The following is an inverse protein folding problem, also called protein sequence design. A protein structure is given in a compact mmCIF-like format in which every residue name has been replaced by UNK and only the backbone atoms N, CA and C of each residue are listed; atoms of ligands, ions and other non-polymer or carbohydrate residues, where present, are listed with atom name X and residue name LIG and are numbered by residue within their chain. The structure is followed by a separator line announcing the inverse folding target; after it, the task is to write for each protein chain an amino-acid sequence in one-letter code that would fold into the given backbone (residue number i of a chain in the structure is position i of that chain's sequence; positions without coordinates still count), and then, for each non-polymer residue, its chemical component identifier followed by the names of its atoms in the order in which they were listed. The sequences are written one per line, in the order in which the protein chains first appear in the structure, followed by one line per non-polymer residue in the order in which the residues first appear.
data_IF_503117047563
#
_entry.id   IF_503117047563
#
_cell.length_a   1.000
_cell.length_b   1.000
_cell.length_c   1.000
_cell.angle_alpha   90.00
_cell.angle_beta   90.00
_cell.angle_gamma   90.00
#
_symmetry.space_group_name_H-M   'P 1'
#
loop_
_entity.id
_entity.type
_entity.pdbx_description
1 polymer ?
#
# COMPACT_ATOMS: atom_id res chain seq x y z
N UNK A 1 43.47 -9.08 -8.90
CA UNK A 1 42.72 -8.88 -10.24
C UNK A 1 41.15 -9.85 -9.94
N UNK A 2 41.81 -11.35 -9.62
CA UNK A 2 40.05 -11.94 -9.28
C UNK A 2 39.37 -11.30 -7.60
N UNK A 3 39.74 -10.05 -6.98
CA UNK A 3 38.70 -10.20 -5.94
C UNK A 3 38.06 -8.59 -6.90
N UNK A 4 38.69 -7.76 -7.30
CA UNK A 4 37.95 -7.16 -8.26
C UNK A 4 36.78 -7.12 -9.16
N UNK A 5 37.33 -8.27 -9.78
CA UNK A 5 36.24 -8.62 -10.37
C UNK A 5 34.71 -9.49 -9.51
N UNK A 6 34.90 -9.99 -8.49
CA UNK A 6 34.21 -10.36 -7.69
C UNK A 6 33.44 -9.21 -7.36
N UNK A 7 33.84 -7.80 -7.00
CA UNK A 7 33.26 -6.91 -5.94
C UNK A 7 32.65 -6.03 -7.74
N UNK A 8 33.00 -5.76 -8.46
CA UNK A 8 32.36 -5.61 -9.82
C UNK A 8 31.43 -6.19 -9.90
N UNK A 9 31.08 -7.58 -10.16
CA UNK A 9 29.75 -8.67 -10.19
C UNK A 9 29.05 -8.76 -9.41
N UNK A 10 29.37 -8.17 -8.11
CA UNK A 10 27.95 -7.77 -6.79
C UNK A 10 27.98 -6.67 -6.65
N UNK A 11 28.58 -5.24 -7.83
CA UNK A 11 27.54 -3.90 -7.89
C UNK A 11 27.17 -4.23 -8.57
N UNK A 12 27.28 -5.09 -10.29
CA UNK A 12 26.46 -4.77 -11.15
C UNK A 12 25.06 -5.64 -10.59
N UNK A 13 25.28 -7.05 -9.90
CA UNK A 13 23.79 -7.43 -9.34
C UNK A 13 22.81 -6.69 -8.24
N UNK A 14 23.87 -5.80 -7.45
CA UNK A 14 23.22 -4.52 -6.57
C UNK A 14 22.70 -4.19 -7.22
N UNK A 15 22.92 -3.30 -8.31
CA UNK A 15 22.62 -1.88 -9.13
C UNK A 15 21.78 -2.78 -10.17
N UNK A 16 21.13 -4.01 -10.94
CA UNK A 16 20.40 -4.45 -11.35
C UNK A 16 19.15 -4.92 -10.78
N UNK A 17 19.42 -4.97 -9.36
CA UNK A 17 17.78 -5.41 -8.25
C UNK A 17 17.63 -3.80 -8.17
N UNK A 18 18.52 -3.18 -7.38
CA UNK A 18 17.89 -1.56 -6.52
C UNK A 18 17.13 -0.84 -8.27
N UNK A 19 17.77 -1.06 -9.42
CA UNK A 19 16.93 -0.40 -10.29
C UNK A 19 15.40 0.02 -10.52
N UNK A 20 14.99 -1.67 -10.10
CA UNK A 20 13.45 -1.87 -10.34
C UNK A 20 13.16 -1.17 -8.92
N UNK A 21 13.62 -1.68 -8.28
CA UNK A 21 13.18 -1.16 -6.95
C UNK A 21 12.97 0.83 -6.44
N UNK A 22 14.00 1.35 -7.56
CA UNK A 22 13.59 3.20 -7.07
C UNK A 22 12.05 3.40 -7.95
N UNK A 23 12.33 2.72 -9.31
CA UNK A 23 11.13 2.90 -9.90
C UNK A 23 9.76 2.73 -9.42
N UNK A 24 9.50 1.85 -8.66
CA UNK A 24 8.40 1.57 -7.80
C UNK A 24 7.67 2.48 -6.88
N UNK A 25 8.39 3.78 -6.28
CA UNK A 25 7.79 4.83 -5.70
C UNK A 25 7.03 5.61 -6.49
N UNK A 26 7.89 5.88 -7.85
CA UNK A 26 7.25 6.86 -8.82
C UNK A 26 6.10 6.45 -9.47
N UNK A 27 6.02 5.34 -9.55
CA UNK A 27 4.38 4.82 -9.88
C UNK A 27 3.41 4.66 -8.70
N UNK A 28 3.77 4.76 -7.85
CA UNK A 28 3.11 5.00 -6.29
C UNK A 28 2.51 6.21 -6.63
N UNK A 29 3.51 7.50 -6.44
CA UNK A 29 2.97 8.91 -6.72
C UNK A 29 2.59 9.24 -7.79
N UNK A 30 2.41 8.78 -8.95
CA UNK A 30 1.99 9.19 -10.35
C UNK A 30 0.73 8.44 -10.11
N UNK A 31 0.23 7.34 -9.55
CA UNK A 31 -1.07 6.72 -9.39
C UNK A 31 -1.83 7.77 -8.46
N UNK A 32 -0.79 8.59 -7.17
CA UNK A 32 -1.75 9.06 -6.63
C UNK A 32 -2.30 10.45 -6.83
N UNK A 33 -0.92 11.01 -7.49
CA UNK A 33 -1.58 12.42 -8.13
C UNK A 33 -2.61 11.94 -9.14
N UNK A 34 -2.91 10.99 -10.25
CA UNK A 34 -4.19 10.54 -11.11
C UNK A 34 -5.38 10.66 -10.21
N UNK A 35 -5.83 10.09 -9.14
CA UNK A 35 -6.84 9.70 -7.87
C UNK A 35 -6.69 11.46 -7.92
N UNK A 36 -6.32 12.39 -7.51
CA UNK A 36 -6.52 13.65 -7.24
C UNK A 36 -7.19 14.35 -8.17
N UNK A 37 -6.70 14.07 -9.37
CA UNK A 37 -6.94 14.62 -10.54
C UNK A 37 -8.45 14.26 -10.89
N UNK A 38 -8.96 12.77 -10.42
CA UNK A 38 -10.34 12.60 -11.10
C UNK A 38 -11.20 12.82 -9.87
N UNK A 39 -10.69 13.04 -8.43
CA UNK A 39 -11.59 14.04 -7.53
C UNK A 39 -11.53 15.44 -7.82
N UNK A 40 -10.98 16.03 -8.57
CA UNK A 40 -10.80 17.59 -8.98
C UNK A 40 -12.14 17.87 -9.51
N UNK A 41 -12.44 17.27 -10.57
CA UNK A 41 -13.39 16.62 -11.07
C UNK A 41 -14.93 17.06 -10.58
N UNK A 42 -14.84 16.29 -9.24
CA UNK A 42 -16.06 16.40 -8.27
C UNK A 42 -16.71 17.99 -7.71
N UNK A 43 -15.37 18.25 -7.17
CA UNK A 43 -15.59 19.72 -6.39
C UNK A 43 -14.34 20.47 -5.57
N UNK A 44 -14.07 21.69 -5.49
CA UNK A 44 -13.46 21.63 -4.33
C UNK A 44 -13.26 21.25 -2.68
N UNK A 45 -14.73 21.31 -2.55
CA UNK A 45 -15.17 20.45 -0.97
C UNK A 45 -14.42 18.84 -1.29
N UNK A 46 -14.95 18.10 -2.32
CA UNK A 46 -14.46 16.78 -1.43
C UNK A 46 -12.91 16.26 -2.06
N UNK A 47 -12.46 17.25 -2.24
CA UNK A 47 -10.81 17.59 -2.92
C UNK A 47 -10.03 17.99 -1.46
N UNK A 48 -10.66 18.96 -0.84
CA UNK A 48 -10.24 19.54 0.47
C UNK A 48 -10.96 18.14 1.85
N UNK A 49 -12.20 17.95 1.60
CA UNK A 49 -12.13 16.39 1.97
C UNK A 49 -10.86 15.09 1.68
N UNK A 50 -11.10 15.18 0.74
CA UNK A 50 -9.57 13.96 0.76
C UNK A 50 -8.60 14.10 0.86
N UNK A 51 -8.03 15.21 1.23
CA UNK A 51 -6.62 16.07 1.90
C UNK A 51 -6.52 16.20 3.38
N UNK A 52 -7.69 16.11 3.86
CA UNK A 52 -7.45 15.26 5.16
C UNK A 52 -7.36 14.34 5.53
N UNK A 53 -8.69 13.46 4.97
CA UNK A 53 -8.39 12.25 4.65
C UNK A 53 -7.33 11.23 4.52
N UNK A 54 -6.80 11.78 3.64
CA UNK A 54 -5.14 11.44 2.90
C UNK A 54 -4.42 11.43 4.42
N UNK A 55 -4.24 13.10 4.56
CA UNK A 55 -3.16 13.18 5.64
C UNK A 55 -3.90 12.34 6.94
N UNK A 56 -5.18 11.82 7.83
CA UNK A 56 -5.60 11.26 8.98
C UNK A 56 -4.63 9.95 8.21
N UNK A 57 -5.15 9.05 7.05
CA UNK A 57 -4.73 7.77 6.61
C UNK A 57 -3.60 7.53 6.55
N UNK A 58 -2.58 8.65 6.56
CA UNK A 58 -0.81 8.69 6.37
C UNK A 58 -0.38 8.25 7.40
N UNK A 59 -0.96 8.55 8.65
CA UNK A 59 -0.49 7.80 9.56
C UNK A 59 -0.48 6.28 9.81
N UNK A 60 -1.76 5.75 10.13
CA UNK A 60 -1.97 4.12 9.44
C UNK A 60 -1.33 3.29 8.33
N UNK A 61 -0.88 4.29 7.66
CA UNK A 61 0.69 3.91 6.01
C UNK A 61 1.34 3.90 6.15
N UNK A 62 2.05 4.43 7.65
CA UNK A 62 3.35 4.43 8.05
C UNK A 62 3.45 3.08 8.75
N UNK A 63 2.41 2.70 9.81
CA UNK A 63 2.62 1.64 10.81
C UNK A 63 2.74 0.43 9.23
N UNK A 64 1.62 0.50 8.08
CA UNK A 64 1.52 -0.87 7.45
C UNK A 64 3.01 -0.43 6.51
N UNK A 65 3.55 0.28 6.36
CA UNK A 65 4.64 0.27 5.78
C UNK A 65 6.01 -0.31 6.32
N UNK A 66 6.22 0.34 7.78
CA UNK A 66 6.35 -0.09 8.47
C UNK A 66 7.01 -1.49 8.71
N UNK A 67 5.80 -2.25 9.16
CA UNK A 67 6.00 -3.97 9.25
C UNK A 67 5.89 -4.32 8.11
N UNK A 68 5.55 -4.11 6.83
CA UNK A 68 6.15 -4.18 5.49
C UNK A 68 7.50 -4.26 4.96
N UNK A 69 7.97 -3.73 5.54
CA UNK A 69 9.51 -3.08 5.28
C UNK A 69 10.41 -4.25 5.93
N UNK A 70 9.94 -4.14 7.19
CA UNK A 70 10.75 -5.04 8.13
C UNK A 70 10.34 -6.52 7.94
N UNK A 71 9.38 -7.16 7.51
CA UNK A 71 9.08 -8.32 6.56
C UNK A 71 9.79 -8.57 5.68
N UNK A 72 10.36 -7.73 4.14
CA UNK A 72 10.82 -7.94 3.46
C UNK A 72 12.36 -8.38 3.92
N UNK A 73 13.18 -7.78 5.02
CA UNK A 73 14.25 -7.85 5.77
C UNK A 73 14.49 -9.45 6.33
N UNK A 74 13.32 -9.54 7.18
CA UNK A 74 13.07 -10.81 7.94
C UNK A 74 12.79 -11.95 6.66
N UNK A 75 12.29 -11.67 5.81
CA UNK A 75 11.78 -13.05 4.79
C UNK A 75 13.65 -12.94 4.16
N UNK A 76 14.06 -12.37 4.01
CA UNK A 76 15.60 -11.90 3.24
C UNK A 76 16.54 -12.94 3.93
N UNK A 77 16.55 -12.59 5.34
CA UNK A 77 17.46 -13.29 6.43
C UNK A 77 16.68 -14.77 6.42
N UNK A 78 15.58 -15.26 5.98
CA UNK A 78 15.10 -16.55 6.87
C UNK A 78 15.64 -17.35 5.43
N UNK A 79 15.18 -16.95 3.83
CA UNK A 79 16.33 -17.11 3.07
C UNK A 79 17.62 -17.71 2.81
N UNK A 80 18.10 -16.71 3.59
CA UNK A 80 19.86 -16.73 3.34
C UNK A 80 20.22 -18.22 4.58
N UNK A 81 19.11 -18.23 5.45
CA UNK A 81 19.65 -19.38 6.38
C UNK A 81 18.76 -20.91 6.03
N UNK A 82 18.05 -20.97 4.75
CA UNK A 82 17.67 -22.07 3.65
C UNK A 82 16.47 -21.87 4.60
N UNK A 83 16.03 -21.53 4.72
CA UNK A 83 14.50 -21.44 6.19
C UNK A 83 13.05 -21.42 4.98
N UNK A 84 13.14 -21.98 4.08
CA UNK A 84 12.04 -20.79 2.80
C UNK A 84 10.91 -21.35 4.10
N UNK A 85 10.28 -22.42 4.35
CA UNK A 85 8.91 -22.66 4.89
C UNK A 85 8.73 -21.81 6.01
N UNK A 86 9.80 -21.18 6.66
CA UNK A 86 9.18 -20.31 7.28
C UNK A 86 8.62 -18.67 7.50
N UNK A 87 8.37 -18.40 5.69
CA UNK A 87 8.06 -17.00 4.89
C UNK A 87 6.65 -16.75 5.33
N UNK A 88 5.63 -17.93 5.38
CA UNK A 88 4.28 -17.65 5.19
C UNK A 88 3.90 -17.63 6.87
N UNK A 89 4.50 -18.28 7.95
CA UNK A 89 3.69 -18.04 9.33
C UNK A 89 4.52 -16.93 9.71
N UNK A 90 6.23 -16.48 9.09
CA UNK A 90 6.38 -15.25 9.75
C UNK A 90 5.45 -14.01 9.14
N UNK A 91 5.23 -13.88 7.76
CA UNK A 91 3.96 -12.89 7.81
C UNK A 91 2.92 -12.89 7.96
N UNK A 92 2.31 -14.13 8.56
CA UNK A 92 0.75 -14.11 9.32
C UNK A 92 1.08 -14.10 11.19
N UNK A 93 2.66 -13.74 11.92
CA UNK A 93 2.78 -13.32 12.49
C UNK A 93 2.78 -11.85 12.80
N UNK A 94 3.69 -11.38 11.23
CA UNK A 94 3.53 -9.48 11.60
C UNK A 94 2.18 -9.27 11.35
N UNK A 95 1.61 -9.69 10.14
CA UNK A 95 -0.39 -9.26 10.05
C UNK A 95 -0.47 -9.95 11.39
N UNK A 96 -0.50 -10.31 11.90
CA UNK A 96 -1.17 -11.07 13.43
C UNK A 96 -1.06 -9.64 14.27
N UNK A 97 0.13 -9.05 14.72
CA UNK A 97 0.74 -7.92 15.61
C UNK A 97 0.18 -6.37 15.04
N UNK A 98 -0.16 -6.18 13.61
CA UNK A 98 0.12 -5.12 12.63
C UNK A 98 -1.62 -5.06 12.94
N UNK A 99 -2.47 -6.02 13.19
CA UNK A 99 -4.19 -6.26 13.56
C UNK A 99 -4.09 -5.64 14.97
N UNK A 100 -3.59 -6.57 15.59
CA UNK A 100 -3.22 -5.87 17.54
C UNK A 100 -3.52 -4.43 17.96
N UNK A 101 -2.56 -3.94 16.71
CA UNK A 101 -2.41 -2.28 16.69
C UNK A 101 -2.73 -1.68 16.65
N UNK A 102 -3.23 -1.95 14.93
CA UNK A 102 -3.96 -1.05 13.90
C UNK A 102 -5.74 -0.89 14.38
N UNK A 103 -6.06 -2.17 14.34
CA UNK A 103 -7.39 -2.49 14.91
C UNK A 103 -8.42 -1.33 16.22
N UNK A 104 -7.40 -1.15 17.17
CA UNK A 104 -8.04 -0.85 18.16
C UNK A 104 -7.42 1.07 17.71
N UNK A 105 -6.40 1.57 17.06
CA UNK A 105 -6.53 2.71 16.53
C UNK A 105 -7.49 3.11 15.36
N UNK A 106 -7.98 2.40 14.79
CA UNK A 106 -8.79 2.73 13.95
C UNK A 106 -9.99 2.85 14.41
N UNK A 107 -10.81 1.82 15.47
CA UNK A 107 -11.50 2.16 16.42
C UNK A 107 -11.81 3.43 16.71
N UNK A 108 -10.30 3.82 17.69
CA UNK A 108 -10.25 4.91 18.05
C UNK A 108 -10.49 6.35 17.24
N UNK A 109 -9.97 6.34 15.86
CA UNK A 109 -10.60 7.27 15.00
C UNK A 109 -11.89 7.61 14.76
N UNK A 110 -12.35 6.53 14.12
CA UNK A 110 -13.69 6.61 13.57
C UNK A 110 -14.48 7.33 15.12
N UNK A 111 -14.28 6.44 15.98
CA UNK A 111 -15.06 7.41 17.46
C UNK A 111 -15.11 9.16 17.47
N UNK A 112 -13.51 9.01 17.67
CA UNK A 112 -13.11 10.87 17.31
C UNK A 112 -13.31 11.34 16.09
N UNK A 113 -13.90 11.05 15.63
CA UNK A 113 -13.82 11.75 13.69
C UNK A 113 -14.46 12.81 14.05
N UNK A 114 -15.63 13.49 14.42
CA UNK A 114 -15.94 14.87 15.25
C UNK A 114 -14.86 15.35 15.22
N UNK A 115 -14.39 15.26 16.34
CA UNK A 115 -12.57 16.31 17.13
C UNK A 115 -11.61 16.69 16.20
N UNK A 116 -11.73 15.17 15.15
CA UNK A 116 -10.56 15.01 14.37
C UNK A 116 -10.57 16.09 13.11
N UNK A 117 -11.93 16.08 12.75
CA UNK A 117 -12.23 16.95 11.50
C UNK A 117 -12.19 18.11 11.84
N UNK A 118 -12.86 18.50 12.77
CA UNK A 118 -12.85 20.05 13.52
C UNK A 118 -11.17 20.67 13.81
N UNK A 119 -9.98 20.00 14.00
CA UNK A 119 -9.01 20.45 14.25
C UNK A 119 -8.17 20.85 12.75
N UNK A 120 -8.69 20.36 11.64
CA UNK A 120 -8.41 20.53 9.92
C UNK A 120 -9.39 21.48 9.73
N UNK A 121 -10.56 21.62 9.64
CA UNK A 121 -11.87 22.37 8.90
C UNK A 121 -13.13 23.10 10.64
N UNK A 122 -13.32 24.25 10.10
CA UNK A 122 -14.35 24.39 11.66
C UNK A 122 -15.49 24.59 9.86
N UNK A 123 -15.87 24.07 8.93
CA UNK A 123 -16.56 23.95 7.71
C UNK A 123 -17.60 22.56 8.30
N UNK A 124 -18.78 22.45 8.66
CA UNK A 124 -20.00 21.31 8.61
C UNK A 124 -19.80 20.99 7.60
N UNK A 125 -20.10 21.15 6.32
CA UNK A 125 -20.36 20.85 5.33
C UNK A 125 -19.03 19.81 4.45
N UNK A 126 -17.94 19.95 5.07
CA UNK A 126 -16.92 19.22 4.90
C UNK A 126 -16.79 18.07 5.82
N UNK A 127 -17.30 17.73 7.00
CA UNK A 127 -17.60 17.14 8.11
C UNK A 127 -18.37 15.98 7.73
N UNK A 128 -19.29 16.51 6.77
CA UNK A 128 -21.07 15.76 7.00
C UNK A 128 -20.24 14.99 5.58
N UNK A 129 -19.48 15.83 4.61
CA UNK A 129 -19.23 14.66 2.84
C UNK A 129 -17.96 13.69 3.04
N UNK A 130 -16.94 14.31 4.19
CA UNK A 130 -15.82 13.81 4.57
C UNK A 130 -16.28 12.66 5.17
N UNK A 131 -17.33 12.06 6.02
CA UNK A 131 -17.62 10.95 7.00
C UNK A 131 -17.52 9.86 6.24
N UNK A 132 -18.47 9.41 5.66
CA UNK A 132 -18.06 8.09 4.99
C UNK A 132 -16.97 7.29 4.52
N UNK A 133 -16.72 8.78 3.04
CA UNK A 133 -14.66 8.12 3.05
C UNK A 133 -13.83 8.04 4.09
N UNK A 134 -14.16 8.59 5.20
CA UNK A 134 -13.12 8.33 5.62
C UNK A 134 -12.95 7.19 6.99
N UNK A 135 -14.28 6.90 6.70
CA UNK A 135 -14.34 5.27 7.08
C UNK A 135 -14.24 4.12 6.16
N UNK A 136 -14.10 4.48 5.08
CA UNK A 136 -14.20 3.44 4.22
C UNK A 136 -12.24 3.59 3.63
N UNK A 137 -11.95 4.72 3.77
CA UNK A 137 -10.16 4.97 3.76
C UNK A 137 -9.83 3.95 5.06
N UNK A 138 -10.64 3.82 6.40
CA UNK A 138 -9.54 3.64 7.48
C UNK A 138 -9.83 1.97 7.35
N UNK A 139 -11.04 1.18 7.15
CA UNK A 139 -11.28 -0.31 6.80
C UNK A 139 -10.35 -0.73 5.64
N UNK A 140 -10.01 0.24 4.51
CA UNK A 140 -8.93 -0.50 3.63
C UNK A 140 -7.35 -1.08 4.32
N UNK A 141 -7.45 -0.69 5.69
CA UNK A 141 -6.25 -1.17 6.61
C UNK A 141 -6.10 -2.72 6.69
N UNK A 142 -7.54 -3.42 6.93
CA UNK A 142 -7.92 -4.29 6.82
C UNK A 142 -7.08 -5.26 5.97
N UNK A 143 -7.13 -4.68 4.67
CA UNK A 143 -6.44 -5.65 3.13
C UNK A 143 -4.90 -4.79 2.83
N UNK A 144 -5.22 -3.44 2.85
CA UNK A 144 -3.43 -2.83 2.76
C UNK A 144 -2.36 -3.62 3.75
N UNK A 145 -2.50 -4.55 5.12
CA UNK A 145 -1.92 -4.22 5.91
C UNK A 145 -1.34 -6.01 5.39
N UNK A 146 -2.16 -7.10 5.02
CA UNK A 146 -1.75 -8.04 4.79
C UNK A 146 -1.36 -8.13 2.81
N UNK A 147 -1.71 -7.17 1.81
CA UNK A 147 -1.44 -6.55 0.99
C UNK A 147 0.05 -6.38 0.49
N UNK A 148 0.58 -5.49 1.61
CA UNK A 148 2.19 -4.60 1.81
C UNK A 148 3.16 -5.54 2.43
N UNK A 149 2.91 -6.14 3.32
CA UNK A 149 3.66 -7.16 4.13
C UNK A 149 3.59 -8.40 2.95
N UNK A 150 3.02 -9.28 2.56
CA UNK A 150 3.27 -10.14 1.20
C UNK A 150 3.66 -9.45 0.07
N UNK A 151 3.49 -8.67 -0.32
CA UNK A 151 4.33 -7.60 -1.70
C UNK A 151 6.00 -7.89 -1.06
N UNK A 152 5.64 -6.88 0.12
CA UNK A 152 7.57 -6.79 0.53
C UNK A 152 8.01 -8.48 1.02
N UNK A 153 7.41 -9.13 1.49
CA UNK A 153 7.95 -10.86 1.24
C UNK A 153 8.49 -11.28 -0.13
N UNK A 154 7.37 -10.89 -1.36
CA UNK A 154 8.22 -11.63 -2.35
C UNK A 154 9.49 -10.35 -2.64
N UNK A 155 9.63 -8.95 -2.55
CA UNK A 155 10.79 -8.37 -2.94
C UNK A 155 11.69 -9.02 -1.87
N UNK A 156 11.53 -9.27 -0.25
CA UNK A 156 12.58 -9.84 0.70
C UNK A 156 13.05 -11.40 -0.40
N UNK A 157 12.90 -11.86 -1.27
CA UNK A 157 13.11 -12.95 -1.92
C UNK A 157 14.09 -12.56 -2.95
N UNK A 158 14.23 -11.31 -3.19
CA UNK A 158 15.18 -10.44 -4.51
C UNK A 158 14.41 -10.40 -5.65
N UNK A 159 13.13 -10.88 -5.50
CA UNK A 159 12.17 -11.07 -7.12
C UNK A 159 11.91 -9.60 -7.13
N UNK A 160 12.90 -8.25 -7.29
CA UNK A 160 12.11 -7.11 -7.42
C UNK A 160 11.57 -6.64 -8.77
N UNK A 161 12.38 -6.88 -9.82
CA UNK A 161 11.22 -7.25 -11.39
C UNK A 161 10.16 -7.49 -11.20
N UNK A 162 9.79 -8.67 -10.34
CA UNK A 162 8.84 -9.18 -10.77
C UNK A 162 7.65 -8.22 -9.75
N UNK A 163 7.89 -7.84 -8.68
CA UNK A 163 6.91 -6.98 -8.03
C UNK A 163 6.56 -5.85 -8.78
N UNK A 164 7.95 -5.26 -9.41
CA UNK A 164 7.41 -3.97 -10.76
C UNK A 164 6.77 -4.17 -11.16
N UNK A 165 6.87 -5.56 -11.84
CA UNK A 165 6.01 -5.96 -13.11
C UNK A 165 4.56 -6.11 -12.30
N UNK A 166 4.14 -6.69 -10.65
CA UNK A 166 2.99 -6.97 -10.28
C UNK A 166 2.30 -5.21 -10.46
N UNK A 167 3.39 -4.52 -9.84
CA UNK A 167 2.88 -2.71 -9.37
C UNK A 167 2.39 -2.32 -10.87
N UNK A 168 3.01 -2.42 -11.78
CA UNK A 168 2.26 -1.82 -13.15
C UNK A 168 1.20 -2.46 -13.44
N UNK A 169 0.89 -3.86 -13.58
CA UNK A 169 -0.24 -4.40 -13.44
C UNK A 169 -1.71 -4.15 -13.11
N UNK A 170 -1.20 -3.84 -11.50
CA UNK A 170 -2.36 -3.34 -10.80
C UNK A 170 -2.27 -2.14 -11.00
N UNK A 171 -1.86 -0.91 -11.29
CA UNK A 171 -1.89 0.45 -11.51
C UNK A 171 -2.42 0.50 -12.71
N UNK A 172 -2.29 -0.03 -13.90
CA UNK A 172 -2.68 -0.58 -15.04
C UNK A 172 -4.35 -0.23 -14.57
N UNK A 173 -4.82 -1.40 -13.99
CA UNK A 173 -6.24 -1.93 -13.50
C UNK A 173 -6.75 -0.98 -12.75
N UNK A 174 -5.79 -0.04 -11.92
CA UNK A 174 -6.18 0.90 -10.99
C UNK A 174 -7.00 2.17 -11.86
N UNK A 175 -5.84 2.29 -12.58
CA UNK A 175 -6.20 3.49 -13.27
C UNK A 175 -8.02 3.29 -14.33
N UNK A 176 -7.95 2.56 -14.56
CA UNK A 176 -9.22 2.24 -15.35
C UNK A 176 -9.95 2.01 -14.68
N UNK A 177 -10.09 1.04 -13.50
CA UNK A 177 -11.36 1.06 -12.46
C UNK A 177 -11.69 2.90 -12.30
N UNK A 178 -10.34 3.71 -12.42
CA UNK A 178 -10.74 5.05 -11.37
C UNK A 178 -11.29 5.98 -12.37
N UNK A 179 -10.98 6.00 -14.32
CA UNK A 179 -11.75 5.87 -15.23
C UNK A 179 -13.29 5.96 -15.45
N UNK A 180 -13.64 4.24 -14.79
CA UNK A 180 -14.37 4.53 -15.24
C UNK A 180 -15.70 4.48 -14.08
N UNK A 181 -15.17 4.59 -12.88
CA UNK A 181 -15.84 5.31 -11.63
C UNK A 181 -16.00 6.79 -11.95
N UNK A 182 -15.29 8.07 -12.73
CA UNK A 182 -15.08 8.74 -12.61
C UNK A 182 -16.28 9.25 -14.12
N UNK A 183 -17.08 8.31 -14.83
CA UNK A 183 -17.54 8.49 -15.75
C UNK A 183 -19.12 7.82 -15.14
N UNK A 184 -19.35 7.07 -14.11
CA UNK A 184 -20.63 6.65 -14.24
C UNK A 184 -20.92 7.41 -12.68
N UNK A 185 -19.68 7.48 -11.42
CA UNK A 185 -20.25 7.99 -10.42
C UNK A 185 -20.03 8.84 -9.88
N UNK A 186 -20.55 10.50 -9.25
CA UNK A 186 -20.19 10.90 -8.61
C UNK A 186 -20.20 11.07 -6.73
N UNK A 187 -19.87 10.07 -6.53
CA UNK A 187 -19.78 9.90 -4.41
C UNK A 187 -18.42 9.72 -4.47
N UNK A 188 -18.01 10.42 -3.48
CA UNK A 188 -16.66 10.52 -2.95
C UNK A 188 -16.38 8.95 -2.74
N UNK A 189 -16.74 8.66 -1.96
CA UNK A 189 -17.04 7.42 -1.34
C UNK A 189 -16.55 6.12 -2.18
N UNK A 190 -16.94 6.20 -3.49
CA UNK A 190 -16.64 5.47 -4.11
C UNK A 190 -15.36 5.57 -5.05
N UNK A 191 -14.59 6.61 -5.06
CA UNK A 191 -13.53 6.67 -5.55
C UNK A 191 -12.22 6.41 -4.45
N UNK A 192 -12.69 6.02 -2.82
CA UNK A 192 -11.89 5.52 -2.05
C UNK A 192 -11.81 4.05 -2.21
N UNK A 193 -12.70 3.41 -3.08
CA UNK A 193 -13.03 1.50 -3.03
C UNK A 193 -11.63 1.42 -3.98
N UNK A 194 -11.51 2.49 -4.93
CA UNK A 194 -10.77 1.93 -5.59
C UNK A 194 -9.09 1.39 -4.97
N UNK A 195 -8.84 2.10 -4.00
CA UNK A 195 -7.21 1.78 -2.76
C UNK A 195 -7.78 0.11 -2.60
N UNK A 196 -9.02 -0.36 -2.53
CA UNK A 196 -8.77 -1.46 -2.00
C UNK A 196 -8.51 -2.71 -3.03
N UNK A 197 -9.56 -2.28 -4.28
CA UNK A 197 -8.44 -2.65 -5.48
C UNK A 197 -7.46 -2.87 -5.53
N UNK A 198 -6.62 -2.13 -5.49
CA UNK A 198 -5.13 -1.82 -5.83
C UNK A 198 -4.66 -2.94 -4.66
N UNK A 199 -4.71 -3.12 -3.53
CA UNK A 199 -4.60 -3.73 -2.34
C UNK A 199 -4.76 -5.49 -2.10
N UNK A 200 -5.79 -6.01 -2.47
CA UNK A 200 -6.59 -7.01 -2.88
C UNK A 200 -5.56 -7.24 -4.23
N UNK A 201 -5.22 -7.06 -5.28
CA UNK A 201 -4.59 -7.23 -6.52
C UNK A 201 -3.37 -7.55 -5.76
N UNK A 202 -2.94 -6.54 -5.04
CA UNK A 202 -1.44 -6.36 -4.51
C UNK A 202 -0.94 -7.71 -3.53
N UNK A 203 -1.61 -8.13 -2.52
CA UNK A 203 -1.89 -9.12 -1.95
C UNK A 203 -1.61 -10.75 -3.01
N UNK A 204 -3.19 -10.38 -3.33
CA UNK A 204 -3.51 -11.76 -3.98
C UNK A 204 -2.36 -12.18 -5.31
N UNK A 205 -1.60 -11.68 -6.50
CA UNK A 205 -0.28 -11.45 -7.03
C UNK A 205 0.99 -12.10 -5.91
N UNK A 206 0.98 -11.61 -4.68
CA UNK A 206 2.34 -11.54 -3.98
C UNK A 206 1.56 -13.24 -3.54
N UNK A 207 0.50 -13.35 -3.34
CA UNK A 207 0.63 -14.97 -2.31
C UNK A 207 0.53 -15.93 -3.33
N UNK A 208 0.05 -16.04 -4.77
CA UNK A 208 0.52 -16.67 -5.84
C UNK A 208 1.43 -17.28 -5.94
N UNK A 209 2.25 -15.78 -6.22
CA UNK A 209 3.39 -16.27 -6.63
C UNK A 209 4.79 -16.48 -5.29
N UNK A 210 4.48 -16.23 -4.46
CA UNK A 210 4.84 -17.08 -2.98
C UNK A 210 4.80 -18.36 -3.17
N UNK A 211 3.45 -18.59 -3.00
CA UNK A 211 2.95 -20.40 -3.27
C UNK A 211 3.44 -21.06 -4.42
N UNK A 212 3.33 -20.72 -6.06
CA UNK A 212 4.48 -21.25 -6.66
C UNK A 212 5.71 -21.63 -6.72
N UNK A 213 6.34 -20.89 -6.12
CA UNK A 213 7.97 -21.03 -5.53
C UNK A 213 7.58 -21.70 -4.52
N UNK A 214 7.12 -22.18 -3.67
CA UNK A 214 7.32 -23.29 -2.72
C UNK A 214 8.00 -22.47 -1.51
N UNK A 215 7.72 -21.12 -1.14
CA UNK A 215 8.40 -20.64 -0.34
C UNK A 215 7.56 -21.07 1.46
#
# INVERSE_FOLDING_TARGET
ASDVYKRQNIFHHVCCVSIWSMFNPFIGVASWFAFFVAIEHLGELELAATNVIRSISTFFFVIVNSLAATTGSLVSNLLGAGQKNQVFPLCNRVIRLGYSVGIPLIILFIICFNPLFKIYSGNESLIQIARLPFTVALLNYAFALPGYVYMNAVTGTGATRTTFIFQTVIIIAYQIYLWTISYFSTSLSIYWTAEYLYVILLGGLSIIYLKCKNY
#
